data_IF_363320343201
#
_entry.id   IF_363320343201
#
_cell.length_a   1.000
_cell.length_b   1.000
_cell.length_c   1.000
_cell.angle_alpha   90.00
_cell.angle_beta   90.00
_cell.angle_gamma   90.00
#
_symmetry.space_group_name_H-M   'P 1'
#
loop_
_entity.id
_entity.type
_entity.pdbx_description
1 polymer ?
#
# COMPACT_ATOMS: atom_id res chain seq x y z
N UNK A 1 -12.96 -7.98 13.09
CA UNK A 1 -14.02 -6.86 13.09
C UNK A 1 -13.75 -6.02 12.20
N UNK A 2 -14.35 -5.80 10.64
CA UNK A 2 -14.39 -4.79 9.41
C UNK A 2 -14.91 -3.69 10.23
N UNK A 3 -14.80 -2.42 9.88
CA UNK A 3 -15.50 -1.05 9.84
C UNK A 3 -15.15 -0.33 8.86
N UNK A 4 -15.62 1.32 8.42
CA UNK A 4 -15.40 2.11 7.44
C UNK A 4 -16.30 3.47 7.88
N UNK A 5 -16.20 4.41 7.05
CA UNK A 5 -16.83 5.84 6.92
C UNK A 5 -18.02 5.74 6.49
N UNK A 6 -19.02 6.29 7.00
CA UNK A 6 -19.64 7.59 5.78
C UNK A 6 -19.87 8.78 6.27
N UNK A 7 -19.43 9.44 5.24
CA UNK A 7 -19.43 11.27 5.46
C UNK A 7 -19.93 12.27 4.34
N UNK A 8 -20.91 12.69 4.83
CA UNK A 8 -21.89 14.14 4.22
C UNK A 8 -21.54 15.14 4.82
N UNK A 9 -21.68 16.37 3.95
CA UNK A 9 -21.69 17.24 4.09
C UNK A 9 -22.05 18.49 3.52
N UNK A 10 -22.09 19.92 3.70
CA UNK A 10 -22.54 20.35 2.74
C UNK A 10 -22.00 21.20 1.22
N UNK A 11 -22.59 21.35 0.31
CA UNK A 11 -21.83 21.50 -0.98
C UNK A 11 -21.64 20.47 -1.34
N UNK A 12 -20.41 20.13 -2.17
CA UNK A 12 -20.68 18.60 -3.36
C UNK A 12 -19.41 18.84 -4.92
N UNK A 13 -19.99 18.39 -5.40
CA UNK A 13 -18.82 18.15 -7.06
C UNK A 13 -18.39 20.05 -7.73
N UNK A 14 -19.23 20.51 -7.19
CA UNK A 14 -19.55 22.09 -8.21
C UNK A 14 -18.84 22.80 -7.32
N UNK A 15 -18.88 22.59 -5.57
CA UNK A 15 -17.39 23.57 -4.40
C UNK A 15 -16.34 22.74 -4.33
N UNK A 16 -16.18 21.59 -5.29
CA UNK A 16 -14.59 20.91 -4.67
C UNK A 16 -14.73 20.43 -3.73
N UNK A 17 -15.80 19.65 -2.84
CA UNK A 17 -16.09 19.07 -2.51
C UNK A 17 -16.61 17.99 -3.06
N UNK A 18 -16.61 16.52 -2.31
CA UNK A 18 -16.80 14.97 -3.30
C UNK A 18 -17.21 14.20 -2.70
N UNK A 19 -18.13 14.70 -1.38
CA UNK A 19 -18.90 13.66 -0.32
C UNK A 19 -19.77 12.29 -1.32
N UNK A 20 -19.55 11.17 -0.29
CA UNK A 20 -20.22 10.28 -1.17
C UNK A 20 -20.43 9.59 -0.11
N UNK A 21 -22.11 9.75 0.42
CA UNK A 21 -22.50 9.09 1.79
C UNK A 21 -23.07 7.66 1.65
N UNK A 22 -23.33 7.24 0.28
CA UNK A 22 -24.21 6.22 -0.76
C UNK A 22 -22.75 4.79 -0.42
N UNK A 23 -21.39 5.32 -0.45
CA UNK A 23 -20.41 4.55 0.01
C UNK A 23 -19.79 4.06 1.44
N UNK A 24 -19.58 2.99 1.56
CA UNK A 24 -18.60 3.13 2.63
C UNK A 24 -16.81 3.45 2.49
N UNK A 25 -16.70 4.56 3.28
CA UNK A 25 -15.19 4.97 3.06
C UNK A 25 -14.41 4.32 3.77
N UNK A 26 -12.80 3.88 3.08
CA UNK A 26 -11.82 3.25 3.80
C UNK A 26 -11.58 4.28 5.05
N UNK A 27 -10.93 3.81 6.13
CA UNK A 27 -10.16 4.59 7.25
C UNK A 27 -8.83 5.03 6.69
N UNK A 28 -8.07 6.38 6.59
CA UNK A 28 -7.21 6.74 6.07
C UNK A 28 -5.96 6.34 6.97
N UNK A 29 -6.39 6.09 8.33
CA UNK A 29 -5.19 5.35 9.09
C UNK A 29 -5.35 3.72 9.62
N UNK A 30 -6.49 3.12 8.47
CA UNK A 30 -6.61 1.82 8.82
C UNK A 30 -5.39 0.88 8.68
N UNK A 31 -4.84 0.55 10.24
CA UNK A 31 -3.29 -0.51 9.96
C UNK A 31 -3.73 -1.78 9.28
N UNK A 32 -4.97 -2.09 8.97
CA UNK A 32 -5.08 -3.49 8.41
C UNK A 32 -6.27 -3.06 6.72
N UNK A 33 -5.93 -3.77 6.01
CA UNK A 33 -7.70 -4.01 5.18
C UNK A 33 -8.23 -4.87 4.66
N UNK A 34 -9.06 -5.16 5.21
CA UNK A 34 -10.04 -6.60 4.40
C UNK A 34 -10.21 -5.76 2.91
N UNK A 35 -10.44 -6.99 2.11
CA UNK A 35 -10.52 -7.13 0.70
C UNK A 35 -10.38 -8.27 0.30
N UNK A 36 -10.19 -8.17 -1.25
CA UNK A 36 -9.91 -9.84 -1.71
C UNK A 36 -9.18 -10.43 -1.16
N UNK A 37 -8.66 -11.77 -1.76
CA UNK A 37 -7.70 -12.52 -0.76
C UNK A 37 -6.92 -13.10 -1.33
N UNK A 38 -7.69 -13.01 -2.98
CA UNK A 38 -6.32 -13.55 -3.91
C UNK A 38 -5.71 -12.40 -5.35
N UNK A 39 -4.59 -12.42 -5.33
CA UNK A 39 -3.76 -11.54 -6.19
C UNK A 39 -4.59 -11.35 -7.56
N UNK A 40 -5.01 -10.95 -8.05
CA UNK A 40 -5.79 -10.57 -9.34
C UNK A 40 -6.57 -11.34 -9.84
N UNK A 41 -7.42 -12.10 -9.14
CA UNK A 41 -8.52 -12.52 -8.99
C UNK A 41 -9.80 -11.82 -8.28
N UNK A 42 -10.90 -11.59 -8.96
CA UNK A 42 -12.19 -11.43 -8.43
C UNK A 42 -12.73 -11.98 -7.56
N UNK A 43 -13.36 -11.84 -6.21
CA UNK A 43 -14.13 -13.12 -5.35
C UNK A 43 -15.31 -12.19 -4.95
N UNK A 44 -16.48 -12.89 -4.58
CA UNK A 44 -17.33 -12.27 -4.09
C UNK A 44 -17.65 -11.32 -2.65
N UNK A 45 -16.12 -11.04 -2.10
CA UNK A 45 -16.17 -10.80 -0.92
C UNK A 45 -15.28 -9.28 -1.10
N UNK A 46 -15.16 -9.14 -2.11
CA UNK A 46 -14.89 -7.67 -2.79
C UNK A 46 -15.86 -6.91 -3.32
N UNK A 47 -17.33 -7.10 -3.56
CA UNK A 47 -18.44 -6.49 -4.06
C UNK A 47 -18.26 -5.60 -5.04
N UNK A 48 -17.39 -6.00 -5.83
CA UNK A 48 -17.18 -5.67 -7.02
C UNK A 48 -18.43 -4.95 -7.68
N UNK A 49 -17.93 -3.21 -8.16
CA UNK A 49 -19.20 -2.97 -9.04
C UNK A 49 -18.56 -1.71 -10.10
N UNK A 50 -19.15 -2.01 -11.38
CA UNK A 50 -18.39 -1.44 -12.28
C UNK A 50 -18.77 0.35 -12.03
N UNK A 51 -17.93 1.12 -12.24
CA UNK A 51 -17.40 2.47 -12.06
C UNK A 51 -16.88 2.78 -10.53
N UNK A 52 -17.93 1.85 -9.61
CA UNK A 52 -17.21 2.25 -8.24
C UNK A 52 -16.26 1.41 -7.52
N UNK A 53 -15.60 0.23 -8.32
CA UNK A 53 -14.73 -0.71 -7.88
C UNK A 53 -15.19 -1.78 -6.71
N UNK A 54 -14.36 -1.98 -6.25
CA UNK A 54 -13.84 -3.48 -5.29
C UNK A 54 -14.36 -2.61 -4.11
N UNK A 55 -14.84 -2.98 -2.69
CA UNK A 55 -15.25 -2.53 -1.74
C UNK A 55 -13.70 -3.16 -0.73
N UNK A 56 -13.24 -1.92 -0.09
CA UNK A 56 -12.32 -2.58 1.44
C UNK A 56 -12.41 -1.81 2.06
N UNK A 57 -12.59 -2.86 3.33
CA UNK A 57 -12.93 -2.16 4.63
C UNK A 57 -11.72 -2.10 5.57
N UNK A 58 -11.74 -1.19 6.75
CA UNK A 58 -10.51 -1.36 7.49
C UNK A 58 -10.66 -2.61 8.78
N UNK A 59 -9.47 -3.17 9.45
CA UNK A 59 -9.92 -4.11 10.24
C UNK A 59 -8.49 -4.03 10.94
N UNK A 60 -8.82 -4.49 12.93
CA UNK A 60 -7.65 -5.22 13.34
C UNK A 60 -7.50 -6.46 13.84
N UNK A 61 -5.82 -6.63 14.32
CA UNK A 61 -5.56 -7.78 14.66
C UNK A 61 -6.52 -8.08 15.93
N UNK A 62 -7.07 -8.45 16.65
CA UNK A 62 -7.34 -8.69 17.99
C UNK A 62 -6.83 -9.96 18.87
N UNK A 63 -6.54 -10.64 18.04
CA UNK A 63 -6.83 -11.84 18.66
C UNK A 63 -4.96 -12.56 18.24
N UNK A 64 -4.10 -12.00 17.71
CA UNK A 64 -3.06 -12.46 17.76
C UNK A 64 -2.62 -11.64 18.90
N UNK A 65 -1.39 -12.90 19.55
CA UNK A 65 -0.30 -12.31 20.38
C UNK A 65 0.16 -11.36 19.55
N UNK A 66 0.98 -10.47 20.45
CA UNK A 66 2.49 -9.34 19.92
C UNK A 66 3.17 -10.28 19.23
N UNK A 67 3.84 -9.81 18.02
CA UNK A 67 4.61 -10.54 17.52
C UNK A 67 6.09 -10.25 18.24
N UNK A 68 6.63 -11.20 18.27
CA UNK A 68 7.74 -11.71 19.25
C UNK A 68 8.91 -11.75 18.09
N UNK A 69 9.23 -10.14 18.11
CA UNK A 69 10.74 -10.03 17.36
C UNK A 69 12.24 -10.51 17.51
N UNK A 70 12.26 -11.46 18.53
CA UNK A 70 13.27 -11.89 19.13
C UNK A 70 14.08 -11.17 20.10
N UNK A 71 15.64 -11.32 19.83
CA UNK A 71 16.51 -10.31 20.86
C UNK A 71 16.36 -8.88 20.08
N UNK A 72 15.20 -8.68 19.43
CA UNK A 72 14.60 -7.28 19.25
C UNK A 72 15.87 -6.33 18.24
N UNK A 73 15.95 -4.91 18.94
CA UNK A 73 16.81 -4.47 17.68
C UNK A 73 18.03 -4.79 17.61
N UNK A 74 18.41 -5.49 18.69
CA UNK A 74 19.59 -6.02 18.33
C UNK A 74 20.04 -7.15 17.38
N UNK A 75 18.83 -7.46 16.31
CA UNK A 75 19.11 -8.12 15.77
C UNK A 75 19.22 -7.17 13.80
N UNK A 76 18.55 -5.73 14.37
CA UNK A 76 18.52 -4.80 13.38
C UNK A 76 19.72 -4.55 13.12
N UNK A 77 20.21 -5.06 12.03
CA UNK A 77 21.63 -4.70 10.72
C UNK A 77 20.95 -3.17 10.27
N UNK A 78 22.20 -2.59 10.75
CA UNK A 78 22.06 -1.13 9.98
C UNK A 78 23.16 -1.07 9.18
N UNK A 79 23.15 -1.10 7.91
CA UNK A 79 24.50 -0.93 7.35
C UNK A 79 24.16 0.64 7.01
N UNK A 80 25.87 1.25 6.87
CA UNK A 80 26.20 2.47 6.80
C UNK A 80 25.70 2.77 5.47
N UNK A 81 24.98 3.51 4.87
CA UNK A 81 24.63 4.13 3.28
C UNK A 81 25.52 3.80 2.59
N UNK A 82 27.46 4.11 2.56
CA UNK A 82 28.32 4.00 1.85
C UNK A 82 28.59 2.08 1.48
N UNK A 83 28.03 0.97 2.51
CA UNK A 83 28.41 -0.06 2.34
C UNK A 83 27.03 -0.53 1.96
N UNK A 84 26.08 -0.05 1.59
CA UNK A 84 24.71 -0.72 0.87
C UNK A 84 24.95 -1.02 -0.75
N UNK A 85 25.04 -2.25 -1.00
CA UNK A 85 24.10 -3.05 -2.06
C UNK A 85 22.77 -3.31 -2.11
N UNK A 86 22.04 -2.41 -2.80
CA UNK A 86 20.61 -2.02 -2.99
C UNK A 86 19.98 -2.89 -4.13
N UNK A 87 19.27 -4.53 -4.02
CA UNK A 87 18.40 -4.95 -4.85
C UNK A 87 17.07 -4.75 -4.84
N UNK A 88 16.74 -3.75 -6.04
CA UNK A 88 14.96 -4.09 -6.26
C UNK A 88 14.40 -4.94 -6.73
N UNK A 89 13.46 -5.10 -6.18
CA UNK A 89 12.79 -6.23 -6.62
C UNK A 89 11.03 -6.00 -6.16
N UNK A 90 9.90 -6.76 -6.74
CA UNK A 90 8.37 -7.32 -6.86
C UNK A 90 8.60 -8.44 -5.50
N UNK A 91 7.80 -8.12 -4.36
CA UNK A 91 7.20 -9.01 -3.79
C UNK A 91 6.53 -10.21 -4.24
N UNK A 92 5.96 -9.79 -5.14
CA UNK A 92 5.07 -11.19 -5.79
C UNK A 92 5.85 -11.56 -6.75
N UNK A 93 6.29 -10.91 -8.18
CA UNK A 93 7.24 -11.55 -8.91
C UNK A 93 8.74 -12.17 -8.67
N UNK A 94 9.44 -12.45 -7.74
CA UNK A 94 10.34 -12.71 -7.40
C UNK A 94 10.04 -13.96 -6.74
N UNK A 95 8.87 -14.19 -6.57
CA UNK A 95 9.03 -15.99 -6.26
C UNK A 95 7.49 -16.30 -7.00
N UNK A 96 6.57 -15.96 -7.88
CA UNK A 96 5.93 -16.44 -8.32
C UNK A 96 5.62 -17.73 -9.47
N UNK A 97 6.92 -17.57 -9.64
CA UNK A 97 7.05 -19.07 -10.42
C UNK A 97 7.55 -20.06 -10.31
N UNK A 98 6.77 -21.55 -10.31
CA UNK A 98 7.09 -22.66 -9.84
C UNK A 98 8.69 -22.56 -9.68
N UNK A 99 9.75 -22.36 -10.56
CA UNK A 99 11.23 -22.48 -10.42
C UNK A 99 11.41 -21.66 -9.22
N UNK A 100 10.95 -20.93 -8.47
CA UNK A 100 10.88 -20.48 -7.16
C UNK A 100 11.14 -21.97 -6.23
N UNK A 101 10.83 -22.88 -6.58
CA UNK A 101 10.86 -24.15 -5.26
C UNK A 101 10.07 -23.95 -4.39
N UNK A 102 9.27 -23.06 -4.27
CA UNK A 102 8.01 -23.07 -2.94
C UNK A 102 7.11 -23.57 -3.15
N UNK A 103 6.35 -24.21 -2.04
CA UNK A 103 5.07 -24.24 -2.49
C UNK A 103 3.93 -23.26 -3.48
N UNK A 104 2.81 -23.76 -3.82
CA UNK A 104 2.06 -23.24 -4.53
C UNK A 104 1.27 -22.11 -3.47
N UNK A 105 1.15 -22.23 -2.21
CA UNK A 105 0.54 -21.29 -1.53
C UNK A 105 1.39 -19.95 -1.03
N UNK A 106 2.73 -20.26 -1.64
CA UNK A 106 3.56 -19.16 -0.87
C UNK A 106 4.33 -18.42 -1.92
N UNK A 107 4.06 -19.10 -3.35
CA UNK A 107 4.35 -18.39 -4.24
C UNK A 107 4.20 -17.05 -4.33
N UNK A 108 4.82 -15.85 -4.61
CA UNK A 108 4.60 -14.66 -4.50
C UNK A 108 4.22 -13.78 -3.40
N UNK A 109 4.61 -14.52 -1.93
CA UNK A 109 3.71 -13.92 -1.13
C UNK A 109 5.25 -13.58 0.19
N UNK A 110 4.83 -12.51 1.38
CA UNK A 110 5.91 -12.20 1.95
C UNK A 110 6.34 -13.51 2.61
N UNK A 111 6.21 -14.19 2.85
CA UNK A 111 6.81 -15.67 3.25
C UNK A 111 7.70 -16.22 2.74
N UNK A 112 6.85 -16.38 1.40
CA UNK A 112 7.64 -16.89 -0.08
C UNK A 112 9.12 -16.33 -0.03
N UNK A 113 8.97 -14.81 0.09
CA UNK A 113 9.93 -13.79 0.20
C UNK A 113 11.22 -14.26 1.82
N UNK A 114 10.53 -14.21 2.30
CA UNK A 114 11.43 -14.73 3.55
C UNK A 114 12.39 -15.96 3.58
N UNK A 115 11.34 -17.07 3.06
CA UNK A 115 12.01 -18.26 2.36
C UNK A 115 13.30 -18.13 1.50
N UNK A 116 13.53 -16.91 0.76
CA UNK A 116 15.01 -16.60 -0.02
C UNK A 116 16.17 -15.84 0.68
N UNK A 117 15.44 -15.38 1.97
CA UNK A 117 16.91 -14.69 2.59
C UNK A 117 18.25 -15.20 2.35
N UNK A 118 18.19 -16.05 2.64
CA UNK A 118 20.00 -17.26 2.12
C UNK A 118 20.18 -17.01 0.75
N UNK A 119 19.48 -16.92 0.02
CA UNK A 119 19.91 -16.95 -1.71
C UNK A 119 20.22 -15.41 -1.62
N UNK A 120 19.82 -14.11 -0.73
CA UNK A 120 20.03 -12.75 -1.42
C UNK A 120 21.20 -12.76 -0.44
N UNK A 121 21.50 -13.74 0.66
CA UNK A 121 22.85 -13.55 1.57
C UNK A 121 23.82 -13.69 0.46
N UNK A 122 23.69 -14.86 -0.04
CA UNK A 122 24.68 -15.58 -1.05
C UNK A 122 24.90 -14.87 -2.53
N UNK A 123 24.06 -14.32 -2.66
CA UNK A 123 23.98 -12.92 -3.74
C UNK A 123 25.03 -11.91 -3.21
N UNK A 124 24.59 -11.70 -1.92
CA UNK A 124 26.19 -10.64 -1.32
C UNK A 124 25.01 -8.94 -1.69
N UNK A 125 23.77 -9.01 -1.43
CA UNK A 125 23.09 -7.78 -1.29
C UNK A 125 23.25 -7.44 0.02
N UNK A 126 23.35 -6.43 0.60
CA UNK A 126 22.92 -5.79 1.99
C UNK A 126 21.69 -5.13 2.37
N UNK A 127 20.85 -4.88 0.95
CA UNK A 127 19.77 -4.34 1.51
C UNK A 127 18.72 -4.94 0.35
N UNK A 128 17.47 -5.38 0.17
CA UNK A 128 16.46 -5.02 -0.49
C UNK A 128 15.61 -3.72 -0.69
N UNK A 129 15.46 -3.51 -1.75
CA UNK A 129 14.18 -2.36 -1.79
C UNK A 129 12.69 -3.15 -2.39
N UNK A 130 11.79 -3.00 -1.86
CA UNK A 130 10.69 -3.72 -1.85
C UNK A 130 9.88 -2.52 -2.98
N UNK A 131 9.33 -2.91 -4.03
CA UNK A 131 8.53 -2.55 -4.96
C UNK A 131 6.75 -2.41 -3.57
N UNK A 132 6.01 -1.39 -3.92
CA UNK A 132 5.00 -1.13 -3.25
C UNK A 132 4.51 -2.04 -2.57
N UNK A 133 4.93 -2.46 -1.33
CA UNK A 133 3.36 -2.86 -0.72
C UNK A 133 2.61 -2.60 0.52
N UNK A 134 1.91 -1.73 -0.17
CA UNK A 134 1.35 -1.13 1.00
C UNK A 134 0.00 -1.36 -0.18
N UNK A 135 -1.49 -1.37 0.50
CA UNK A 135 -2.65 -1.74 0.00
C UNK A 135 -2.79 -0.96 -1.57
N UNK A 136 -3.09 -1.75 -2.33
CA UNK A 136 -3.50 -0.78 -3.42
C UNK A 136 -4.71 -2.61 -4.01
N UNK A 137 -5.53 -1.63 -5.04
CA UNK A 137 -6.66 -2.54 -5.98
C UNK A 137 -5.96 -2.79 -7.23
N UNK A 138 -5.10 -4.06 -7.39
CA UNK A 138 -4.74 -5.01 -9.01
C UNK A 138 -5.44 -4.86 -10.07
N UNK A 139 -6.72 -4.49 -9.77
CA UNK A 139 -7.89 -4.46 -10.61
C UNK A 139 -8.45 -3.20 -11.05
N UNK A 140 -8.24 -2.41 -10.28
CA UNK A 140 -8.28 -1.08 -11.12
C UNK A 140 -8.37 -0.69 -12.47
N UNK A 141 -8.27 -0.98 -13.09
CA UNK A 141 -7.92 -1.03 -14.73
C UNK A 141 -9.51 -1.35 -14.80
N UNK A 142 -10.08 -2.64 -14.35
CA UNK A 142 -11.22 -3.26 -15.27
C UNK A 142 -12.60 -2.42 -14.32
N UNK A 143 -12.37 -1.23 -13.82
CA UNK A 143 -13.36 -0.70 -12.83
C UNK A 143 -14.50 0.15 -14.24
N UNK A 144 -13.64 0.45 -15.14
CA UNK A 144 -13.71 0.91 -16.99
C UNK A 144 -13.96 0.26 -17.73
N UNK A 145 -13.98 0.25 -18.72
CA UNK A 145 -13.49 -0.34 -20.36
C UNK A 145 -13.07 0.86 -20.55
N UNK A 146 -11.68 0.02 -20.81
CA UNK A 146 -10.60 0.42 -21.82
C UNK A 146 -9.35 -0.51 -22.34
N UNK A 147 -8.57 0.19 -23.26
CA UNK A 147 -7.56 -0.60 -23.73
C UNK A 147 -6.67 -1.53 -22.84
N UNK A 148 -6.95 -1.55 -21.45
CA UNK A 148 -6.16 -2.57 -20.50
C UNK A 148 -6.69 -3.18 -19.45
N UNK A 149 -7.69 -2.79 -20.46
CA UNK A 149 -9.00 -3.76 -18.71
C UNK A 149 -8.77 -4.93 -18.15
N UNK A 150 -7.95 -5.82 -19.53
CA UNK A 150 -7.43 -7.13 -19.29
C UNK A 150 -6.54 -7.54 -17.97
N UNK A 151 -5.71 -6.23 -18.37
CA UNK A 151 -4.10 -5.71 -17.52
C UNK A 151 -4.50 -6.21 -15.73
N UNK A 152 -3.59 -6.48 -15.16
CA UNK A 152 -3.66 -6.17 -13.64
C UNK A 152 -2.38 -5.56 -13.32
N UNK A 153 -2.17 -4.16 -12.43
CA UNK A 153 -1.53 -3.84 -11.80
C UNK A 153 -0.57 -4.85 -10.84
N UNK A 154 0.34 -4.89 -11.33
CA UNK A 154 1.53 -5.85 -10.88
C UNK A 154 2.55 -4.84 -9.95
N UNK A 155 2.42 -3.83 -10.43
CA UNK A 155 3.47 -2.31 -9.73
C UNK A 155 3.01 -2.20 -7.85
N UNK A 156 1.82 -2.11 -7.96
CA UNK A 156 1.68 -1.49 -6.39
C UNK A 156 1.31 -0.08 -7.07
N UNK A 157 2.07 0.67 -7.58
CA UNK A 157 2.07 2.38 -7.70
C UNK A 157 1.20 3.00 -7.81
N UNK A 158 -0.26 2.61 -6.98
CA UNK A 158 -1.09 3.15 -6.87
C UNK A 158 -1.89 2.96 -5.76
N UNK A 159 -1.87 3.32 -4.24
CA UNK A 159 -2.19 2.81 -3.21
C UNK A 159 -3.55 3.42 -2.41
N UNK A 160 -4.15 2.42 -2.20
CA UNK A 160 -5.68 2.83 -1.11
C UNK A 160 -5.13 3.43 -0.32
N UNK A 161 -4.34 3.04 1.18
CA UNK A 161 -4.06 3.14 2.31
C UNK A 161 -2.63 3.30 2.36
N UNK A 162 -2.33 4.11 3.40
CA UNK A 162 -1.01 4.30 3.80
C UNK A 162 -0.19 3.83 5.10
N UNK A 163 -1.29 2.64 5.50
CA UNK A 163 -0.57 2.04 6.78
C UNK A 163 -0.53 0.31 6.62
N UNK A 164 -1.47 0.04 5.75
CA UNK A 164 -1.36 -1.48 5.82
C UNK A 164 -0.89 -1.93 4.50
N UNK A 165 -0.52 -3.38 4.69
CA UNK A 165 0.37 -3.86 4.38
C UNK A 165 -0.48 -4.71 3.05
N UNK A 166 -0.11 -4.98 1.89
CA UNK A 166 -0.95 -5.66 0.75
C UNK A 166 -1.49 -7.20 1.47
N UNK A 167 -2.55 -6.90 1.60
CA UNK A 167 -3.28 -7.66 2.03
C UNK A 167 -3.40 -9.42 1.13
N UNK A 168 -3.24 -8.93 0.16
CA UNK A 168 -3.47 -10.25 -0.94
C UNK A 168 -1.68 -11.17 -0.86
N UNK A 169 -0.48 -10.63 -0.24
CA UNK A 169 0.58 -11.42 -0.53
C UNK A 169 0.60 -11.84 0.68
N UNK A 170 -0.15 -12.26 1.59
CA UNK A 170 -0.58 -13.16 2.40
C UNK A 170 -0.61 -14.56 2.04
N UNK A 171 0.25 -15.94 2.39
CA UNK A 171 0.38 -17.07 1.99
C UNK A 171 -1.50 -17.87 2.16
N UNK A 172 -1.46 -18.56 0.93
CA UNK A 172 -2.61 -19.05 0.88
C UNK A 172 -3.80 -18.06 0.40
N UNK A 173 -3.16 -16.71 0.43
CA UNK A 173 -4.81 -16.20 0.52
C UNK A 173 -5.02 -15.71 2.14
N UNK A 174 -4.52 -16.31 3.05
CA UNK A 174 -4.97 -16.12 5.00
C UNK A 174 -5.52 -14.50 5.15
N UNK A 175 -4.93 -13.32 4.07
CA UNK A 175 -5.49 -12.17 4.76
C UNK A 175 -5.18 -11.06 5.21
N UNK A 176 -5.52 -9.93 5.84
CA UNK A 176 -4.85 -9.13 5.92
C UNK A 176 -4.05 -8.89 7.38
N UNK A 177 -4.59 -10.05 8.33
CA UNK A 177 -3.84 -10.68 9.63
C UNK A 177 -3.00 -11.03 9.51
N UNK A 178 -2.79 -12.29 8.78
CA UNK A 178 -1.49 -13.12 8.10
C UNK A 178 -1.02 -12.23 7.63
N UNK A 179 -0.85 -11.33 6.30
CA UNK A 179 -0.05 -10.74 5.70
C UNK A 179 0.70 -9.66 6.54
N UNK A 180 0.37 -9.15 7.35
CA UNK A 180 0.88 -8.53 8.41
C UNK A 180 1.73 -9.25 9.39
N UNK A 181 1.55 -10.02 9.19
CA UNK A 181 2.37 -11.26 10.41
C UNK A 181 3.58 -11.70 9.15
N UNK A 182 3.02 -12.26 8.52
CA UNK A 182 3.92 -12.41 7.31
C UNK A 182 5.10 -11.38 6.55
N UNK A 183 4.68 -10.07 6.86
CA UNK A 183 5.23 -8.83 6.43
C UNK A 183 6.99 -8.85 7.77
N UNK A 184 6.19 -9.04 8.89
CA UNK A 184 6.94 -9.18 10.45
C UNK A 184 7.65 -10.21 10.16
N UNK A 185 7.16 -11.56 10.11
CA UNK A 185 8.29 -12.40 9.59
C UNK A 185 9.25 -12.00 8.50
N UNK A 186 8.88 -11.97 7.37
CA UNK A 186 9.77 -11.59 6.04
C UNK A 186 11.13 -10.84 6.35
N UNK A 187 10.87 -9.37 7.56
CA UNK A 187 11.76 -8.61 7.66
C UNK A 187 12.59 -9.40 8.87
N UNK A 188 12.17 -9.93 10.05
CA UNK A 188 13.02 -10.89 10.87
C UNK A 188 13.52 -11.68 10.38
N UNK A 189 13.19 -12.39 9.15
CA UNK A 189 14.24 -13.07 9.03
C UNK A 189 15.00 -12.92 7.45
N UNK A 190 14.79 -11.75 7.02
CA UNK A 190 16.31 -11.17 6.56
C UNK A 190 17.24 -10.46 7.29
N UNK A 191 16.77 -9.52 8.54
CA UNK A 191 17.36 -8.71 9.38
C UNK A 191 18.57 -10.21 9.77
N UNK A 192 17.92 -11.24 10.54
CA UNK A 192 18.75 -12.69 10.73
C UNK A 192 19.82 -12.81 9.77
N UNK A 193 19.49 -12.32 8.15
CA UNK A 193 20.63 -12.54 7.14
C UNK A 193 21.51 -11.54 6.85
N UNK A 194 21.26 -10.07 8.21
CA UNK A 194 22.13 -9.44 7.61
C UNK A 194 21.59 -8.27 6.69
N UNK A 195 20.24 -8.44 6.34
CA UNK A 195 19.69 -8.09 5.00
C UNK A 195 18.73 -6.48 5.52
N UNK A 196 19.12 -5.03 4.82
CA UNK A 196 18.18 -4.08 5.80
C UNK A 196 17.02 -4.11 4.32
N UNK A 197 15.85 -3.75 4.74
CA UNK A 197 14.56 -3.89 4.30
C UNK A 197 14.35 -2.32 4.28
N UNK A 198 14.53 -1.63 2.70
CA UNK A 198 13.76 -0.62 2.00
C UNK A 198 12.62 -0.73 1.41
N UNK A 199 11.31 0.37 1.55
CA UNK A 199 10.21 0.08 0.98
C UNK A 199 10.22 1.22 -0.22
N UNK A 200 9.59 1.29 -1.18
CA UNK A 200 9.38 2.15 -2.64
C UNK A 200 8.24 2.49 -1.90
N UNK A 201 7.94 3.89 -1.65
CA UNK A 201 6.69 4.72 -1.09
C UNK A 201 5.90 5.53 -1.89
N UNK A 202 4.84 5.31 -2.11
CA UNK A 202 4.09 6.11 -2.78
C UNK A 202 3.19 7.25 -2.31
N UNK A 203 3.45 8.50 -1.79
CA UNK A 203 2.54 9.23 -1.03
C UNK A 203 2.19 10.36 -1.72
N UNK A 204 2.74 10.79 -2.97
CA UNK A 204 2.53 11.39 -3.76
C UNK A 204 0.77 11.88 -4.88
N UNK A 205 0.22 10.55 -5.23
CA UNK A 205 -0.96 10.21 -5.44
C UNK A 205 -1.93 9.28 -4.87
N UNK A 206 -2.98 8.83 -5.05
CA UNK A 206 -3.43 7.20 -4.31
C UNK A 206 -4.78 7.04 -5.74
N UNK A 207 -4.97 5.83 -5.43
CA UNK A 207 -6.26 5.17 -6.46
C UNK A 207 -7.05 5.91 -6.81
N UNK A 208 -7.65 6.85 -6.20
CA UNK A 208 -8.80 7.67 -6.40
C UNK A 208 -8.96 8.25 -7.55
N UNK A 209 -7.83 8.22 -8.68
CA UNK A 209 -7.68 9.03 -10.03
C UNK A 209 -8.07 10.65 -10.14
N UNK A 210 -8.97 10.49 -10.95
CA UNK A 210 -9.22 12.20 -11.47
C UNK A 210 -10.48 12.52 -11.18
N UNK A 211 -11.12 13.21 -11.86
CA UNK A 211 -12.61 13.19 -11.38
C UNK A 211 -13.31 13.57 -12.78
N UNK A 212 -13.21 12.72 -13.74
CA UNK A 212 -13.50 11.90 -14.79
C UNK A 212 -14.20 10.98 -14.23
N UNK A 213 -13.60 9.89 -13.82
CA UNK A 213 -13.76 8.68 -13.43
C UNK A 213 -13.38 8.44 -12.07
N UNK A 214 -13.84 9.02 -11.26
CA UNK A 214 -13.40 8.94 -9.71
C UNK A 214 -13.34 7.87 -9.26
N UNK A 215 -12.14 7.29 -8.31
CA UNK A 215 -12.57 6.05 -7.59
C UNK A 215 -12.42 6.00 -6.11
N UNK A 216 -14.00 6.85 -5.70
CA UNK A 216 -13.92 7.00 -4.54
C UNK A 216 -13.99 6.19 -3.06
N UNK A 217 -13.10 5.72 -2.69
CA UNK A 217 -12.80 4.30 -1.84
C UNK A 217 -12.18 5.45 -0.76
N UNK A 218 -11.52 6.67 -0.11
CA UNK A 218 -11.26 6.80 1.25
C UNK A 218 -11.22 8.57 1.11
N UNK A 219 -10.11 8.98 0.61
CA UNK A 219 -9.69 10.65 1.29
C UNK A 219 -10.63 11.48 0.47
N UNK A 220 -11.03 11.14 -0.87
CA UNK A 220 -11.67 11.97 -1.74
C UNK A 220 -12.98 12.11 -0.98
N UNK A 221 -14.11 11.02 -0.73
CA UNK A 221 -15.22 10.87 0.34
C UNK A 221 -15.12 11.61 1.57
N UNK A 222 -13.85 11.43 2.44
CA UNK A 222 -13.87 11.93 3.75
C UNK A 222 -13.42 13.42 3.86
N UNK A 223 -12.58 14.16 2.93
CA UNK A 223 -12.62 15.57 2.44
C UNK A 223 -11.40 15.54 1.44
N UNK A 224 -11.69 16.04 0.14
CA UNK A 224 -11.35 16.11 -0.83
C UNK A 224 -10.01 17.56 -0.85
N UNK A 225 -10.19 18.50 -0.67
CA UNK A 225 -10.17 19.63 -0.45
C UNK A 225 -8.42 19.64 0.49
N UNK A 226 -8.93 19.48 1.77
CA UNK A 226 -7.90 18.75 2.61
C UNK A 226 -6.57 17.80 1.80
N UNK A 227 -6.81 16.39 1.30
CA UNK A 227 -6.19 15.45 1.16
C UNK A 227 -5.41 15.61 -0.61
N UNK A 228 -6.05 15.89 -1.30
CA UNK A 228 -5.98 16.74 -2.93
C UNK A 228 -5.71 18.14 -3.42
N UNK A 229 -4.51 18.01 -3.75
CA UNK A 229 -4.16 19.44 -4.67
C UNK A 229 -5.35 20.34 -5.87
N UNK A 230 -5.62 21.48 -5.00
CA UNK A 230 -6.70 21.88 -5.87
C UNK A 230 -6.29 23.37 -6.67
N UNK A 231 -6.39 23.25 -8.01
CA UNK A 231 -6.23 25.13 -8.33
C UNK A 231 -6.19 25.78 -7.67
N UNK A 232 -5.46 26.79 -7.47
CA UNK A 232 -5.57 28.00 -6.55
C UNK A 232 -6.53 28.79 -6.87
N UNK A 233 -6.74 29.26 -8.36
CA UNK A 233 -7.71 29.99 -9.60
C UNK A 233 -8.80 29.72 -9.70
N UNK A 234 -8.88 28.14 -9.61
CA UNK A 234 -10.31 27.64 -9.67
C UNK A 234 -10.48 26.21 -8.92
N UNK A 235 -10.93 26.84 -7.37
CA UNK A 235 -10.68 24.93 -6.49
C UNK A 235 -11.24 23.93 -6.54
N UNK A 236 -12.46 23.76 -7.59
CA UNK A 236 -13.18 22.85 -8.06
C UNK A 236 -12.34 21.67 -8.73
N UNK A 237 -11.26 22.66 -9.07
CA UNK A 237 -10.24 21.74 -10.05
C UNK A 237 -9.22 20.99 -9.09
N UNK A 238 -8.94 19.55 -9.58
CA UNK A 238 -7.59 18.78 -8.88
C UNK A 238 -6.36 18.95 -9.91
N UNK A 239 -5.44 19.40 -9.12
CA UNK A 239 -4.42 19.19 -9.89
C UNK A 239 -3.52 18.36 -10.32
N UNK A 240 -2.86 17.78 -11.10
CA UNK A 240 -2.32 16.30 -11.21
C UNK A 240 -1.12 16.39 -11.56
N UNK A 241 0.41 16.86 -10.45
CA UNK A 241 1.51 16.34 -11.10
C UNK A 241 2.14 15.22 -10.89
N UNK A 242 1.46 14.39 -11.02
CA UNK A 242 2.10 12.79 -10.37
C UNK A 242 1.92 12.30 -11.60
N UNK A 243 0.90 12.65 -12.73
CA UNK A 243 0.70 12.31 -14.06
C UNK A 243 -0.28 10.74 -13.63
N UNK A 244 -1.33 10.70 -12.41
CA UNK A 244 -2.44 9.34 -12.08
C UNK A 244 -3.49 9.87 -11.59
N UNK A 245 -3.66 11.49 -12.00
CA UNK A 245 -5.00 11.92 -12.09
C UNK A 245 -5.04 12.57 -10.67
N UNK A 246 -4.48 12.52 -9.27
CA UNK A 246 -4.26 13.53 -8.83
C UNK A 246 -3.10 13.56 -7.99
N UNK A 247 -3.30 14.96 -7.31
CA UNK A 247 -1.61 14.99 -6.38
C UNK A 247 -2.10 14.82 -5.02
N UNK A 248 -1.69 14.32 -4.15
CA UNK A 248 -2.02 14.19 -2.50
C UNK A 248 -1.27 15.93 -1.84
N UNK A 249 -2.11 16.27 -1.32
CA UNK A 249 -1.77 17.95 -0.50
C UNK A 249 -0.92 17.81 0.42
N UNK A 250 0.50 17.32 -0.20
CA UNK A 250 1.75 17.34 1.46
C UNK A 250 2.00 18.25 2.25
N UNK A 251 1.71 19.33 1.36
CA UNK A 251 1.97 20.40 2.28
C UNK A 251 0.87 20.88 3.60
N UNK A 252 -0.74 20.24 3.51
CA UNK A 252 -1.37 20.27 4.25
C UNK A 252 -1.01 19.88 5.74
N UNK A 253 -0.63 20.25 6.93
CA UNK A 253 -0.61 20.04 7.81
C UNK A 253 -1.25 18.73 8.67
N UNK A 254 -2.31 18.41 8.04
CA UNK A 254 -3.50 16.81 8.04
C UNK A 254 -2.68 15.76 7.48
N UNK A 255 -2.59 16.37 6.11
CA UNK A 255 -1.80 15.11 5.45
C UNK A 255 -0.58 15.07 5.58
N UNK A 256 0.61 16.05 5.83
CA UNK A 256 1.59 16.32 6.23
C UNK A 256 2.03 15.44 8.05
N UNK A 257 1.15 15.52 8.47
CA UNK A 257 0.79 14.52 10.04
C UNK A 257 0.69 13.32 9.66
N UNK A 258 -0.38 12.62 8.54
CA UNK A 258 -0.58 11.37 8.19
C UNK A 258 0.90 10.69 7.69
N UNK A 259 0.85 11.53 6.75
CA UNK A 259 2.56 10.75 5.97
C UNK A 259 3.88 10.42 7.03
N UNK A 260 3.95 11.59 7.52
CA UNK A 260 4.70 10.96 9.20
C UNK A 260 4.34 10.19 9.69
N UNK A 261 3.25 9.84 9.98
CA UNK A 261 3.07 9.32 10.98
C UNK A 261 2.54 7.61 10.21
N UNK A 262 2.52 7.33 8.76
CA UNK A 262 2.96 6.39 8.26
C UNK A 262 4.12 5.80 8.25
N UNK A 263 4.62 6.66 8.10
CA UNK A 263 6.36 6.43 7.89
C UNK A 263 7.24 6.26 9.31
N UNK A 264 6.73 6.46 10.64
CA UNK A 264 6.66 6.11 11.71
C UNK A 264 6.49 4.75 12.17
N UNK A 265 5.20 4.71 11.38
CA UNK A 265 4.18 3.02 12.09
C UNK A 265 5.05 2.06 10.68
N UNK A 266 5.57 2.34 9.87
CA UNK A 266 6.55 1.38 9.25
C UNK A 266 7.67 1.14 10.12
N UNK A 267 8.90 2.20 10.38
CA UNK A 267 9.70 1.84 10.84
C UNK A 267 9.37 0.88 12.69
N UNK A 268 8.41 1.49 13.12
CA UNK A 268 7.96 1.33 14.57
C UNK A 268 7.65 -0.59 14.72
N UNK A 269 6.20 -0.75 13.86
CA UNK A 269 5.47 -1.48 14.01
C UNK A 269 6.12 -2.88 13.32
N UNK A 270 6.68 -2.44 11.93
CA UNK A 270 7.16 -3.35 10.76
C UNK A 270 8.22 -3.16 10.37
N UNK A 271 9.47 -2.75 11.44
CA UNK A 271 10.67 -2.79 11.59
C UNK A 271 11.57 -2.12 10.00
N UNK A 272 10.89 -1.32 9.34
CA UNK A 272 11.36 -1.24 7.72
C UNK A 272 13.40 -0.78 8.21
N UNK A 273 13.91 -0.15 7.60
CA UNK A 273 15.01 0.25 7.72
C UNK A 273 15.08 1.15 7.24
N UNK A 274 14.59 1.94 6.06
CA UNK A 274 14.50 3.35 5.32
C UNK A 274 13.38 2.64 3.93
N UNK A 275 13.41 3.89 3.33
CA UNK A 275 12.23 4.13 2.18
C UNK A 275 12.65 4.81 1.32
N UNK A 276 12.48 4.12 0.00
CA UNK A 276 12.83 5.29 -1.78
C UNK A 276 11.32 5.98 -2.24
N UNK A 277 10.66 7.26 -1.49
CA UNK A 277 10.09 8.21 -2.73
C UNK A 277 9.93 8.06 -4.13
N UNK A 278 8.35 7.42 -4.35
CA UNK A 278 8.59 7.58 -5.92
C UNK A 278 7.58 9.39 -5.74
N UNK A 279 8.44 9.64 -7.24
CA UNK A 279 8.20 11.05 -7.42
C UNK A 279 8.16 12.04 -6.60
N UNK A 280 9.16 11.71 -5.54
CA UNK A 280 9.44 12.60 -4.57
C UNK A 280 9.11 14.10 -4.81
N UNK A 281 9.22 14.98 -5.73
CA UNK A 281 9.14 16.04 -6.44
C UNK A 281 8.03 16.91 -6.55
N UNK A 282 7.17 15.63 -6.19
CA UNK A 282 5.42 16.07 -5.84
C UNK A 282 5.12 16.17 -4.84
N UNK A 283 5.75 16.00 -3.79
CA UNK A 283 5.75 16.30 -1.90
C UNK A 283 6.11 17.88 -1.46
N UNK A 284 7.11 18.21 -2.74
CA UNK A 284 7.93 19.54 -2.07
C UNK A 284 7.03 20.53 -2.75
N UNK A 285 5.75 20.30 -3.55
CA UNK A 285 4.55 21.36 -4.20
C UNK A 285 3.75 22.24 -2.97
#
# INVERSE_FOLDING_TARGET
>A
ITYGYKVAGDGGWETGLRWYPQRVLVDPYAPLLSGRRVFGQRDPVEQFRPKEGSQFLGTFDFDSPAFDWGPGEASRSRHALKDLVIYEMPVRSFTASPSSQLPEGQRGTFLGLANKAQYLADLGVTAVELLPVFEWDELEFQRLRNPREHMVNIWGYSHINFFAPMSRFAADGAGPVAAAREFKQMVKTLHAAGIDVLLDVVYNHTVEGDDKDPYVISFRGIENKTYYMTDVTKPVQIMNFSGCGNTVSANHPVVMKMIINSLVHWVTEYHVDGFRFDLASCLCR
#
